data_IF_392877754587
#
_entry.id   IF_392877754587
#
_cell.length_a   1.000
_cell.length_b   1.000
_cell.length_c   1.000
_cell.angle_alpha   90.00
_cell.angle_beta   90.00
_cell.angle_gamma   90.00
#
_symmetry.space_group_name_H-M   'P 1'
#
loop_
_entity.id
_entity.type
_entity.pdbx_description
1 polymer ?
#
# COMPACT_ATOMS: atom_id res chain seq x y z
N UNK A 1 -17.24 -1.40 -1.77
CA UNK A 1 -17.15 -2.81 -2.46
C UNK A 1 -16.41 -3.96 -1.70
N UNK A 2 -17.34 -4.95 -2.04
CA UNK A 2 -16.98 -6.52 -1.06
C UNK A 2 -15.78 -7.44 -1.60
N UNK A 3 -14.71 -7.24 -0.83
CA UNK A 3 -13.35 -8.44 -1.17
C UNK A 3 -13.47 -9.63 -0.04
N UNK A 4 -13.68 -10.45 -0.85
CA UNK A 4 -13.80 -11.18 0.76
C UNK A 4 -14.22 -10.91 2.18
N UNK A 5 -13.71 -11.49 3.20
CA UNK A 5 -14.40 -10.63 4.26
C UNK A 5 -14.15 -8.91 4.28
N UNK A 6 -13.50 -8.48 3.33
CA UNK A 6 -13.04 -7.05 3.67
C UNK A 6 -14.39 -6.17 2.68
N UNK A 7 -14.74 -4.78 3.63
CA UNK A 7 -15.41 -4.19 3.19
C UNK A 7 -14.87 -2.88 2.91
N UNK A 8 -14.43 -3.09 1.37
CA UNK A 8 -13.40 -1.59 0.87
C UNK A 8 -14.55 -0.15 0.50
N UNK A 9 -14.85 0.97 1.77
CA UNK A 9 -15.22 1.89 1.39
C UNK A 9 -14.34 3.17 0.30
N UNK A 10 -13.32 2.81 0.14
CA UNK A 10 -12.38 4.00 -0.69
C UNK A 10 -12.04 3.36 -1.75
N UNK A 11 -12.05 4.11 -2.77
CA UNK A 11 -11.50 3.67 -4.44
C UNK A 11 -10.23 4.74 -4.44
N UNK A 12 -8.90 4.11 -4.74
CA UNK A 12 -8.16 5.37 -5.76
C UNK A 12 -8.17 5.24 -7.15
N UNK A 13 -8.73 6.45 -7.83
CA UNK A 13 -8.56 5.95 -9.37
C UNK A 13 -7.19 7.50 -9.51
N UNK A 14 -6.07 6.78 -9.80
CA UNK A 14 -5.23 7.27 -10.37
C UNK A 14 -5.60 7.60 -11.93
N UNK A 15 -5.24 9.42 -12.41
CA UNK A 15 -4.80 9.44 -13.58
C UNK A 15 -3.85 9.02 -14.71
N UNK A 16 -4.11 8.55 -15.51
CA UNK A 16 -2.79 8.12 -16.60
C UNK A 16 -1.23 8.94 -16.02
N UNK A 17 -0.27 8.21 -15.51
CA UNK A 17 0.91 8.68 -15.26
C UNK A 17 1.85 8.28 -15.97
N UNK A 18 3.30 7.81 -15.91
CA UNK A 18 4.46 8.28 -16.62
C UNK A 18 4.49 6.56 -16.91
N UNK A 19 4.03 5.52 -15.88
CA UNK A 19 3.81 3.91 -15.80
C UNK A 19 2.90 3.60 -16.58
N UNK A 20 2.94 2.83 -17.86
CA UNK A 20 1.88 2.38 -18.98
C UNK A 20 1.34 1.02 -18.17
N UNK A 21 0.16 1.04 -17.60
CA UNK A 21 -0.21 -0.24 -17.09
C UNK A 21 -0.92 -1.04 -18.66
N UNK A 22 -0.52 -2.12 -19.12
CA UNK A 22 -1.36 -2.88 -20.45
C UNK A 22 -3.27 -3.45 -20.28
N UNK A 23 -3.10 -3.48 -18.31
CA UNK A 23 -4.72 -4.13 -17.64
C UNK A 23 -4.97 -2.35 -17.28
N UNK A 24 -6.29 -1.96 -17.76
CA UNK A 24 -7.17 -0.90 -16.99
C UNK A 24 -8.49 -1.63 -16.01
N UNK A 25 -7.79 -2.08 -14.54
CA UNK A 25 -8.73 -2.42 -13.45
C UNK A 25 -8.15 -2.74 -12.32
N UNK A 26 -8.65 -3.47 -11.38
CA UNK A 26 -7.92 -3.83 -10.48
C UNK A 26 -6.68 -3.76 -10.39
N UNK A 27 -5.67 -3.35 -9.74
CA UNK A 27 -4.17 -3.53 -9.58
C UNK A 27 -3.85 -3.91 -8.16
N UNK A 28 -4.20 -3.70 -7.34
CA UNK A 28 -3.72 -3.76 -5.82
C UNK A 28 -4.59 -3.26 -4.94
N UNK A 29 -4.61 -3.55 -3.50
CA UNK A 29 -5.40 -3.14 -2.61
C UNK A 29 -4.45 -2.64 -1.52
N UNK A 30 -4.75 -1.72 -0.71
CA UNK A 30 -3.52 -1.35 0.58
C UNK A 30 -4.74 -1.21 1.63
N UNK A 31 -3.52 -1.81 3.01
CA UNK A 31 -3.97 -2.15 4.04
C UNK A 31 -2.99 -1.25 5.31
N UNK A 32 -3.67 -0.58 5.82
CA UNK A 32 -4.14 0.31 6.99
C UNK A 32 -2.95 -0.71 8.07
N UNK A 33 -1.56 -0.77 8.36
CA UNK A 33 -1.07 -1.01 9.77
C UNK A 33 -0.74 -0.14 10.85
N UNK A 34 -1.84 0.46 11.25
CA UNK A 34 -1.79 1.71 12.52
C UNK A 34 -0.14 1.32 13.41
N UNK A 35 0.57 2.16 13.68
CA UNK A 35 1.47 2.05 14.11
C UNK A 35 2.89 3.23 14.33
N UNK A 36 3.96 2.73 14.39
CA UNK A 36 5.10 3.82 14.48
C UNK A 36 5.35 3.27 12.81
N UNK A 37 5.86 4.81 12.16
CA UNK A 37 5.97 4.46 11.08
C UNK A 37 7.44 3.99 10.82
N UNK A 38 8.16 4.10 11.28
CA UNK A 38 9.76 3.47 11.26
C UNK A 38 9.46 1.81 10.96
N UNK A 39 8.97 1.58 11.87
CA UNK A 39 8.83 0.00 12.40
C UNK A 39 7.78 -0.76 11.31
N UNK A 40 7.08 0.22 10.98
CA UNK A 40 5.73 -0.62 9.32
C UNK A 40 6.72 -1.48 8.60
N UNK A 41 8.04 -1.65 8.22
CA UNK A 41 8.67 -2.77 7.22
C UNK A 41 8.78 -4.29 7.89
N UNK A 42 8.97 -3.87 9.54
CA UNK A 42 9.29 -4.88 10.83
C UNK A 42 7.92 -5.64 10.76
N UNK A 43 7.32 -4.88 11.29
CA UNK A 43 5.53 -5.32 11.42
C UNK A 43 4.60 -6.05 10.40
N UNK A 44 4.96 -5.47 9.19
CA UNK A 44 4.54 -5.69 8.06
C UNK A 44 4.93 -7.35 7.75
N UNK A 45 6.74 -7.59 7.67
CA UNK A 45 6.79 -8.86 7.23
C UNK A 45 6.51 -9.58 8.64
N UNK A 46 6.18 -9.31 9.71
CA UNK A 46 5.77 -10.11 10.84
C UNK A 46 4.18 -11.11 10.55
N UNK A 47 3.75 -10.40 9.81
CA UNK A 47 2.05 -10.92 9.29
C UNK A 47 1.98 -11.51 8.13
N UNK A 48 3.66 -11.83 7.44
CA UNK A 48 3.96 -12.80 5.94
C UNK A 48 4.91 -13.91 6.72
N UNK A 49 3.97 -14.85 6.45
CA UNK A 49 4.36 -16.29 6.23
C UNK A 49 5.82 -16.50 5.35
N UNK A 50 6.73 -17.00 5.81
CA UNK A 50 8.02 -16.69 5.83
C UNK A 50 8.42 -18.26 3.61
N UNK A 51 7.34 -19.00 3.66
CA UNK A 51 6.81 -19.62 2.53
C UNK A 51 6.58 -18.31 1.66
N UNK A 52 5.60 -17.36 1.96
CA UNK A 52 5.12 -16.24 0.95
C UNK A 52 6.30 -15.37 0.37
N UNK A 53 7.54 -15.00 1.73
CA UNK A 53 8.39 -14.43 1.07
C UNK A 53 9.55 -15.52 0.24
N UNK A 54 9.76 -16.17 0.52
CA UNK A 54 10.50 -17.23 -0.59
C UNK A 54 9.83 -17.67 -1.86
N UNK A 55 8.72 -17.42 -2.05
CA UNK A 55 7.93 -18.03 -3.12
C UNK A 55 8.36 -17.68 -4.38
N UNK A 56 8.64 -18.31 -5.29
CA UNK A 56 9.25 -17.47 -6.83
C UNK A 56 8.10 -16.67 -6.78
N UNK A 57 8.56 -15.59 -8.15
CA UNK A 57 7.97 -14.61 -8.41
C UNK A 57 7.70 -13.18 -7.44
N UNK A 58 7.10 -13.59 -5.82
CA UNK A 58 7.03 -12.67 -5.36
C UNK A 58 8.34 -11.78 -5.16
N UNK A 59 8.00 -9.86 -4.93
CA UNK A 59 8.83 -8.88 -4.98
C UNK A 59 8.11 -8.46 -4.01
N UNK A 60 9.35 -7.73 -2.97
CA UNK A 60 9.24 -6.71 -2.06
C UNK A 60 9.67 -5.45 -2.43
N UNK A 61 9.14 -4.43 -1.69
CA UNK A 61 9.44 -2.96 -2.75
C UNK A 61 9.19 -2.03 -1.38
N UNK A 62 9.97 -1.51 -1.11
CA UNK A 62 9.80 0.07 0.01
C UNK A 62 9.83 1.23 -0.67
N UNK A 63 8.90 2.00 -0.31
CA UNK A 63 8.73 3.36 -0.62
C UNK A 63 8.18 4.27 0.27
N UNK A 64 8.15 5.34 0.21
CA UNK A 64 7.95 6.64 0.86
C UNK A 64 7.49 7.44 -0.40
N UNK A 65 6.34 7.50 -0.34
CA UNK A 65 5.93 8.34 -1.62
C UNK A 65 5.35 9.60 -0.63
N UNK A 66 6.10 10.40 -1.77
CA UNK A 66 6.39 12.28 -1.03
C UNK A 66 5.30 13.41 -1.44
N UNK A 67 4.42 13.14 -1.02
CA UNK A 67 3.47 14.31 -1.96
C UNK A 67 3.73 15.58 -1.41
N UNK A 68 3.61 16.56 -2.48
CA UNK A 68 3.33 18.31 -2.46
C UNK A 68 2.79 18.41 -1.07
N UNK A 69 3.62 18.86 -0.02
CA UNK A 69 2.39 19.18 1.20
C UNK A 69 2.24 17.68 2.39
N UNK A 70 3.36 16.85 2.11
CA UNK A 70 3.27 15.40 3.19
C UNK A 70 3.74 16.36 4.48
N UNK A 71 2.41 15.98 5.43
CA UNK A 71 3.14 16.63 6.89
C UNK A 71 3.03 14.85 7.92
N UNK A 72 2.80 13.33 7.44
CA UNK A 72 2.60 12.09 7.78
C UNK A 72 3.65 11.47 7.11
N UNK A 73 4.97 11.02 7.35
CA UNK A 73 5.41 10.01 7.07
C UNK A 73 4.72 9.14 6.53
N UNK A 74 4.86 8.54 5.41
CA UNK A 74 3.49 7.27 4.77
C UNK A 74 4.81 6.16 4.72
N UNK A 75 5.61 5.36 4.55
CA UNK A 75 6.43 4.75 4.46
C UNK A 75 5.16 3.50 4.02
N UNK A 76 5.66 2.83 2.89
CA UNK A 76 5.36 1.96 2.32
C UNK A 76 5.44 0.41 2.00
N UNK A 77 5.14 -0.28 2.36
CA UNK A 77 5.77 -2.20 1.90
C UNK A 77 4.91 -2.66 1.01
N UNK A 78 5.23 -2.38 -0.31
CA UNK A 78 4.57 -3.09 -1.37
C UNK A 78 4.93 -4.65 -1.55
N UNK A 79 3.82 -5.61 -1.39
CA UNK A 79 4.36 -6.80 -2.10
C UNK A 79 3.47 -7.43 -3.64
N UNK A 80 4.28 -7.78 -4.40
CA UNK A 80 3.59 -8.52 -5.58
C UNK A 80 4.28 -9.49 -6.20
N UNK A 81 2.97 -10.11 -7.14
CA UNK A 81 3.56 -11.45 -7.83
C UNK A 81 3.84 -10.60 -9.44
N UNK A 82 3.55 -9.53 -9.54
CA UNK A 82 3.55 -8.83 -11.05
C UNK A 82 3.03 -8.88 -11.63
N UNK A 83 1.85 -9.24 -11.15
CA UNK A 83 0.13 -8.86 -11.83
C UNK A 83 -0.59 -7.96 -10.81
N UNK A 84 -0.63 -8.47 -9.56
CA UNK A 84 -1.51 -8.01 -8.24
C UNK A 84 -0.56 -7.22 -7.31
N UNK A 85 -0.83 -6.68 -6.54
CA UNK A 85 -0.23 -5.84 -5.25
C UNK A 85 -0.79 -5.71 -4.05
N UNK A 86 -0.31 -6.28 -3.34
CA UNK A 86 -0.87 -5.86 -1.87
C UNK A 86 0.08 -4.89 -1.06
N UNK A 87 -0.24 -4.07 -0.53
CA UNK A 87 1.06 -2.76 0.44
C UNK A 87 0.20 -2.23 1.48
N UNK A 88 1.24 -1.77 2.25
CA UNK A 88 0.86 -1.93 3.71
C UNK A 88 1.35 -0.28 3.92
N UNK A 89 0.69 0.30 4.77
CA UNK A 89 0.95 1.83 5.13
C UNK A 89 0.86 2.07 6.72
N UNK A 90 1.10 3.11 7.49
CA UNK A 90 0.65 3.47 8.81
C UNK A 90 -0.50 4.11 8.62
N UNK A 91 -1.03 4.55 7.78
CA UNK A 91 -2.33 5.75 7.65
C UNK A 91 -3.28 5.47 6.93
N UNK A 92 -4.66 5.42 7.09
CA UNK A 92 -5.48 5.59 5.91
C UNK A 92 -5.62 6.80 5.06
N UNK A 93 -5.90 7.00 4.07
CA UNK A 93 -5.90 8.62 2.95
C UNK A 93 -7.34 9.22 3.57
N UNK A 94 -7.83 8.99 4.02
CA UNK A 94 -8.90 10.07 5.32
C UNK A 94 -7.79 10.73 6.22
N UNK A 95 -6.55 9.80 6.82
CA UNK A 95 -5.97 10.31 8.28
C UNK A 95 -4.74 11.39 7.15
N UNK A 96 -4.27 11.19 6.01
CA UNK A 96 -3.25 11.82 5.28
C UNK A 96 -3.86 13.43 4.22
N UNK A 97 -4.89 13.06 4.04
CA UNK A 97 -5.69 14.22 3.72
C UNK A 97 -5.91 15.44 5.05
N UNK A 98 -6.44 14.62 5.85
CA UNK A 98 -6.65 15.37 6.92
C UNK A 98 -5.39 16.49 7.96
N UNK A 99 -4.42 15.16 7.61
CA UNK A 99 -3.05 16.09 8.16
C UNK A 99 -2.24 17.27 7.04
N UNK A 100 -2.89 17.33 6.02
CA UNK A 100 -2.40 18.28 4.69
C UNK A 100 -3.54 19.47 4.56
N UNK A 101 -4.80 19.13 5.36
CA UNK A 101 -5.82 20.01 5.51
C UNK A 101 -5.10 21.87 6.62
N UNK A 102 -4.29 20.89 7.46
CA UNK A 102 -3.91 22.12 8.67
C UNK A 102 -3.33 22.94 8.53
#
# INVERSE_FOLDING_TARGET
>A
MQVGPWLIDCVELPYPGDKRYPHEGWEHVELVLSGEPASLYARALSHLPDEALLAPGIKLKQSSPQGEGERLPNPTLAITDGSVTIKFHPYSIREIVASEQA
#
